data_IF_425982643604
#
_entry.id   IF_425982643604
#
_cell.length_a   1.000
_cell.length_b   1.000
_cell.length_c   1.000
_cell.angle_alpha   90.00
_cell.angle_beta   90.00
_cell.angle_gamma   90.00
#
_symmetry.space_group_name_H-M   'P 1'
#
loop_
_entity.id
_entity.type
_entity.pdbx_description
1 polymer ?
#
# COMPACT_ATOMS: atom_id res chain seq x y z
N UNK A 1 7.27 24.04 3.18
CA UNK A 1 7.39 24.33 4.60
C UNK A 1 6.09 24.66 5.30
N UNK A 2 5.35 25.77 4.73
CA UNK A 2 3.98 26.16 5.08
C UNK A 2 2.63 25.49 5.01
N UNK A 3 2.81 24.17 4.19
CA UNK A 3 1.66 22.70 4.32
C UNK A 3 2.09 22.27 5.70
N UNK A 4 2.96 22.04 6.03
CA UNK A 4 3.79 21.22 6.99
C UNK A 4 3.05 21.98 8.67
N UNK A 5 3.31 23.41 8.44
CA UNK A 5 2.85 24.03 9.44
C UNK A 5 1.47 24.09 9.83
N UNK A 6 0.91 24.59 8.60
CA UNK A 6 -0.67 24.35 8.16
C UNK A 6 -1.44 23.16 8.90
N UNK A 7 -0.80 21.91 8.63
CA UNK A 7 -1.06 20.46 9.01
C UNK A 7 -1.09 19.97 11.05
N UNK A 8 0.13 20.84 10.99
CA UNK A 8 0.28 20.54 12.69
C UNK A 8 -0.44 21.06 13.24
N UNK A 9 -1.38 22.59 12.96
CA UNK A 9 -2.21 23.67 13.57
C UNK A 9 -3.61 23.03 13.37
N UNK A 10 -3.92 21.94 12.58
CA UNK A 10 -4.98 20.89 12.66
C UNK A 10 -5.62 21.03 14.05
N UNK A 11 -6.89 20.37 14.42
CA UNK A 11 -7.33 19.67 15.50
C UNK A 11 -7.17 17.94 14.88
N UNK A 12 -7.07 17.46 16.02
CA UNK A 12 -7.11 15.51 15.61
C UNK A 12 -8.05 15.00 14.71
N UNK A 13 -9.20 15.86 14.66
CA UNK A 13 -10.34 15.59 13.59
C UNK A 13 -10.02 15.76 11.98
N UNK A 14 -10.01 17.25 12.10
CA UNK A 14 -9.35 17.66 10.52
C UNK A 14 -8.15 17.15 10.44
N UNK A 15 -7.30 16.23 10.92
CA UNK A 15 -5.44 15.78 10.70
C UNK A 15 -6.29 14.31 10.13
N UNK A 16 -7.64 13.74 10.97
CA UNK A 16 -7.78 12.59 10.35
C UNK A 16 -8.25 12.48 9.28
N UNK A 17 -9.19 13.54 8.99
CA UNK A 17 -9.85 13.43 7.61
C UNK A 17 -9.05 13.31 6.39
N UNK A 18 -8.26 14.19 7.02
CA UNK A 18 -7.08 15.17 5.84
C UNK A 18 -6.57 13.93 5.56
N UNK A 19 -5.91 12.76 6.54
CA UNK A 19 -4.93 11.64 6.31
C UNK A 19 -5.46 10.71 5.52
N UNK A 20 -7.21 10.27 5.87
CA UNK A 20 -8.14 9.70 5.11
C UNK A 20 -8.01 10.17 3.37
N UNK A 21 -7.99 11.36 3.26
CA UNK A 21 -8.62 11.79 1.84
C UNK A 21 -7.33 11.62 1.49
N UNK A 22 -6.02 12.20 1.85
CA UNK A 22 -4.27 11.98 1.39
C UNK A 22 -4.04 10.18 1.20
N UNK A 23 -4.77 9.40 1.86
CA UNK A 23 -4.46 8.13 1.56
C UNK A 23 -5.20 7.56 0.35
N UNK A 24 -6.97 8.27 0.53
CA UNK A 24 -7.27 7.58 -0.67
C UNK A 24 -6.55 8.41 -2.16
N UNK A 25 -6.51 9.49 -1.92
CA UNK A 25 -5.59 9.84 -3.58
C UNK A 25 -4.64 9.18 -3.64
N UNK A 26 -3.54 8.77 -2.75
CA UNK A 26 -2.39 8.10 -2.43
C UNK A 26 -2.65 6.55 -3.39
N UNK A 27 -3.80 5.73 -2.58
CA UNK A 27 -4.20 4.40 -3.77
C UNK A 27 -4.71 4.84 -4.89
N UNK A 28 -5.03 6.24 -5.04
CA UNK A 28 -6.28 6.05 -6.74
C UNK A 28 -4.48 6.15 -7.47
N UNK A 29 -3.68 6.86 -7.05
CA UNK A 29 -1.81 7.20 -7.66
C UNK A 29 -1.32 6.03 -7.80
N UNK A 30 -1.08 5.42 -6.77
CA UNK A 30 -0.73 3.68 -6.89
C UNK A 30 -1.15 2.97 -7.82
N UNK A 31 -2.84 2.83 -7.92
CA UNK A 31 -3.29 2.09 -9.13
C UNK A 31 -2.96 2.51 -10.35
N UNK A 32 -3.22 3.61 -10.78
CA UNK A 32 -2.51 4.28 -12.13
C UNK A 32 -1.31 3.76 -12.39
N UNK A 33 -0.34 3.99 -11.61
CA UNK A 33 1.17 4.07 -11.20
C UNK A 33 1.48 2.17 -11.87
N UNK A 34 0.78 1.55 -11.06
CA UNK A 34 1.14 0.05 -11.64
C UNK A 34 -0.05 -0.02 -13.01
N UNK A 35 -0.95 0.12 -13.23
CA UNK A 35 -1.29 0.15 -14.71
C UNK A 35 -0.98 0.42 -15.49
N UNK A 36 -0.03 1.59 -15.51
CA UNK A 36 0.83 2.08 -16.45
C UNK A 36 2.12 0.67 -16.65
N UNK A 37 2.76 0.31 -15.40
CA UNK A 37 3.51 -0.50 -15.57
C UNK A 37 2.94 -1.86 -15.97
N UNK A 38 1.72 -2.46 -16.41
CA UNK A 38 1.33 -3.64 -17.29
C UNK A 38 0.39 -4.41 -16.28
N UNK A 39 0.25 -3.95 -14.85
CA UNK A 39 -0.25 -4.67 -13.99
C UNK A 39 -1.91 -4.79 -13.80
N UNK A 40 -2.39 -5.08 -13.58
CA UNK A 40 -4.18 -5.39 -13.43
C UNK A 40 -4.62 -5.21 -12.08
N UNK A 41 -5.34 -4.16 -11.91
CA UNK A 41 -6.04 -4.22 -10.32
C UNK A 41 -7.40 -4.94 -9.94
N UNK A 42 -7.20 -5.92 -9.38
CA UNK A 42 -8.20 -6.57 -8.93
C UNK A 42 -8.84 -5.90 -7.90
N UNK A 43 -9.12 -5.35 -6.59
CA UNK A 43 -9.37 -5.03 -5.83
C UNK A 43 -8.94 -4.06 -5.02
N UNK A 44 -9.61 -2.88 -4.55
CA UNK A 44 -8.54 -2.04 -3.76
C UNK A 44 -9.21 -2.03 -2.20
N UNK A 45 -8.30 -2.22 -1.31
CA UNK A 45 -8.71 -2.02 0.33
C UNK A 45 -9.73 -3.12 0.44
N UNK A 46 -8.70 -4.03 0.63
CA UNK A 46 -9.40 -5.95 1.17
C UNK A 46 -8.68 -5.73 2.70
N UNK A 47 -10.18 -5.48 3.47
CA UNK A 47 -10.28 -5.95 4.84
C UNK A 47 -10.18 -6.96 5.34
N UNK A 48 -9.61 -7.53 6.38
CA UNK A 48 -9.99 -8.73 7.21
C UNK A 48 -9.85 -8.13 8.78
N UNK A 49 -10.56 -9.04 9.78
CA UNK A 49 -9.96 -8.97 11.56
C UNK A 49 -8.81 -8.70 11.49
N UNK A 50 -8.11 -8.82 10.86
CA UNK A 50 -6.18 -8.96 11.37
C UNK A 50 -5.40 -8.52 10.44
N UNK A 51 -5.84 -7.50 9.47
CA UNK A 51 -5.06 -7.11 8.58
C UNK A 51 -6.01 -6.56 7.17
N UNK A 52 -5.47 -5.59 6.41
CA UNK A 52 -5.73 -4.70 5.48
C UNK A 52 -4.57 -4.83 4.08
N UNK A 53 -4.89 -4.71 3.47
CA UNK A 53 -4.36 -4.76 1.75
C UNK A 53 -4.92 -3.50 1.23
N UNK A 54 -3.89 -3.02 1.00
CA UNK A 54 -4.43 -1.38 0.26
C UNK A 54 -4.84 -1.89 -0.96
N UNK A 55 -4.15 -2.56 -1.68
CA UNK A 55 -4.07 -3.46 -3.65
C UNK A 55 -4.08 -4.38 -3.70
N UNK A 56 -4.94 -4.77 -3.83
CA UNK A 56 -4.92 -6.63 -4.75
C UNK A 56 -4.68 -6.25 -6.59
N UNK A 57 -3.59 -6.71 -6.99
CA UNK A 57 -3.33 -7.01 -8.25
C UNK A 57 -3.24 -8.44 -8.57
N UNK A 58 -2.14 -8.10 -10.29
CA UNK A 58 -2.27 -9.78 -11.04
C UNK A 58 -1.02 -8.48 -11.72
N UNK A 59 0.09 -9.27 -12.10
CA UNK A 59 1.22 -9.18 -12.71
C UNK A 59 1.35 -10.44 -13.80
N UNK A 60 0.71 -10.20 -14.24
CA UNK A 60 1.04 -11.87 -15.41
C UNK A 60 0.13 -13.28 -14.62
N UNK A 61 1.03 -13.82 -14.53
CA UNK A 61 0.31 -15.47 -13.55
C UNK A 61 0.26 -14.34 -11.95
N UNK A 62 1.06 -13.76 -11.29
CA UNK A 62 1.20 -13.60 -9.96
C UNK A 62 0.75 -12.91 -9.48
N UNK A 63 0.09 -12.96 -8.27
CA UNK A 63 -0.86 -12.08 -7.72
C UNK A 63 0.07 -11.03 -6.80
N UNK A 64 -0.47 -9.59 -6.72
CA UNK A 64 0.38 -8.84 -6.47
C UNK A 64 -0.51 -7.94 -4.46
N UNK A 65 0.39 -8.41 -3.79
CA UNK A 65 -0.61 -7.83 -2.89
C UNK A 65 -0.04 -6.41 -2.36
N UNK A 66 -0.22 -5.37 -2.55
CA UNK A 66 0.33 -3.63 -2.59
C UNK A 66 0.23 -3.14 -1.58
N UNK A 67 1.34 -2.55 -0.56
CA UNK A 67 1.41 -1.89 0.82
C UNK A 67 1.50 -0.04 0.08
N UNK A 68 0.54 0.67 -0.02
CA UNK A 68 0.60 2.18 -0.35
C UNK A 68 1.11 3.14 0.78
N UNK A 69 2.33 3.79 0.71
CA UNK A 69 2.94 4.84 1.59
C UNK A 69 2.76 6.18 1.35
N UNK A 70 2.06 7.05 1.42
CA UNK A 70 2.13 8.16 1.17
C UNK A 70 2.90 9.06 2.29
N UNK A 71 3.30 10.15 2.11
CA UNK A 71 3.92 11.03 2.90
C UNK A 71 4.00 12.41 2.25
N UNK A 72 4.00 13.31 3.02
CA UNK A 72 4.70 14.05 2.40
C UNK A 72 6.33 14.53 2.18
N UNK A 73 6.47 15.46 1.58
CA UNK A 73 8.10 15.89 1.34
C UNK A 73 8.57 16.51 2.80
N UNK A 74 9.61 15.72 3.44
CA UNK A 74 9.97 16.31 4.07
C UNK A 74 9.96 15.75 5.82
N UNK A 75 8.43 15.10 5.61
CA UNK A 75 8.12 13.92 6.76
C UNK A 75 8.92 12.64 6.37
N UNK A 76 9.54 12.26 6.99
CA UNK A 76 10.41 10.58 7.28
C UNK A 76 9.58 9.36 6.65
N UNK A 77 10.31 8.69 5.67
CA UNK A 77 9.64 7.29 5.36
C UNK A 77 9.51 6.68 6.79
N UNK A 78 7.63 6.23 6.92
CA UNK A 78 7.82 5.07 7.69
C UNK A 78 8.23 3.47 6.89
N UNK A 79 8.44 2.87 7.88
CA UNK A 79 9.09 1.89 7.20
C UNK A 79 7.80 0.60 7.27
N UNK A 80 7.36 -0.34 6.46
CA UNK A 80 7.08 -1.02 6.53
C UNK A 80 7.49 -2.07 7.43
N UNK A 81 6.94 -2.11 8.97
CA UNK A 81 7.45 -2.31 10.44
C UNK A 81 6.79 -4.15 9.94
N UNK A 82 7.96 -5.17 11.07
CA UNK A 82 7.60 -6.35 11.03
C UNK A 82 6.51 -6.95 11.43
N UNK A 83 5.68 -6.29 12.05
CA UNK A 83 4.09 -5.94 13.19
C UNK A 83 2.73 -5.62 11.21
N UNK A 84 3.28 -4.76 10.41
CA UNK A 84 2.56 -4.83 9.44
C UNK A 84 3.05 -5.74 8.21
N UNK A 85 3.99 -5.93 8.33
CA UNK A 85 4.45 -7.31 7.73
C UNK A 85 3.48 -8.43 7.70
N UNK A 86 3.66 -8.96 9.00
CA UNK A 86 2.71 -9.89 9.37
C UNK A 86 1.22 -9.74 9.19
N UNK A 87 0.64 -8.28 9.22
CA UNK A 87 -0.95 -8.30 9.26
C UNK A 87 -1.25 -8.24 7.77
N UNK A 88 -0.16 -7.90 6.85
CA UNK A 88 -0.50 -7.69 5.39
C UNK A 88 -0.47 -9.55 4.83
N UNK A 89 0.76 -10.21 5.63
CA UNK A 89 0.45 -11.65 5.01
C UNK A 89 -0.71 -12.68 5.42
N UNK A 90 -1.67 -12.39 6.87
CA UNK A 90 -2.32 -12.63 7.34
C UNK A 90 -3.80 -12.29 6.19
N UNK A 91 -3.70 -11.26 5.69
CA UNK A 91 -4.91 -10.68 4.42
C UNK A 91 -4.84 -11.53 3.57
N UNK A 92 -3.60 -11.35 3.05
CA UNK A 92 -3.27 -11.60 1.91
C UNK A 92 -3.73 -13.72 2.13
N UNK A 93 -3.05 -14.21 2.91
CA UNK A 93 -3.81 -15.38 2.94
C UNK A 93 -4.77 -16.07 3.59
N UNK A 94 -6.10 -14.98 3.70
CA UNK A 94 -7.43 -15.49 3.59
C UNK A 94 -8.20 -14.82 2.45
N UNK A 95 -7.29 -13.83 1.14
CA UNK A 95 -7.90 -13.49 0.48
C UNK A 95 -7.22 -14.78 -0.46
N UNK A 96 -6.71 -15.47 -0.48
CA UNK A 96 -5.61 -17.27 -1.11
C UNK A 96 -6.84 -17.94 -0.87
N UNK A 97 -6.91 -18.08 0.28
CA UNK A 97 -7.94 -19.24 0.79
C UNK A 97 -9.48 -18.95 0.58
N UNK A 98 -9.99 -17.72 0.67
CA UNK A 98 -11.35 -17.65 0.05
C UNK A 98 -11.62 -17.46 -1.28
N UNK A 99 -10.69 -17.39 -2.12
CA UNK A 99 -10.69 -17.51 -4.28
C UNK A 99 -9.83 -18.96 -4.39
N UNK A 100 -9.88 -19.56 -3.49
CA UNK A 100 -8.95 -20.77 -3.87
C UNK A 100 -8.08 -20.57 -4.69
N UNK A 101 -6.67 -19.92 -4.49
CA UNK A 101 -5.81 -19.41 -4.83
C UNK A 101 -4.41 -19.96 -4.23
N UNK A 102 -4.67 -20.48 -3.47
CA UNK A 102 -3.30 -21.13 -2.36
C UNK A 102 -2.08 -21.44 -2.93
N UNK A 103 -2.40 -21.98 -4.17
CA UNK A 103 -1.26 -22.69 -4.73
C UNK A 103 -0.88 -21.52 -6.12
N UNK A 104 -1.24 -20.13 -6.04
CA UNK A 104 -0.83 -19.28 -7.21
C UNK A 104 0.50 -18.42 -6.41
N UNK A 105 1.41 -18.79 -7.32
CA UNK A 105 2.66 -17.33 -6.96
C UNK A 105 1.95 -16.37 -6.43
N UNK A 106 2.85 -15.33 -5.60
CA UNK A 106 2.31 -14.23 -4.96
C UNK A 106 3.67 -13.49 -4.47
N UNK A 107 3.21 -12.13 -4.86
CA UNK A 107 4.43 -11.36 -3.73
C UNK A 107 3.66 -10.03 -3.28
N UNK A 108 4.62 -9.79 -2.74
CA UNK A 108 4.72 -8.28 -1.73
C UNK A 108 5.08 -7.23 -2.26
N UNK A 109 4.58 -6.38 -2.49
CA UNK A 109 5.20 -4.93 -3.64
C UNK A 109 4.83 -3.45 -2.48
N UNK A 110 5.86 -2.76 -2.41
CA UNK A 110 5.47 -1.23 -1.96
C UNK A 110 5.14 -0.27 -2.93
N UNK A 111 4.43 0.49 -2.74
CA UNK A 111 4.01 1.96 -3.21
C UNK A 111 4.03 2.98 -2.47
N UNK A 112 5.34 3.57 -2.45
CA UNK A 112 5.71 4.85 -1.69
C UNK A 112 5.48 6.32 -2.92
N UNK A 113 4.46 7.31 -2.07
CA UNK A 113 4.44 8.27 -2.50
C UNK A 113 4.63 9.62 -1.80
N UNK A 114 5.51 10.62 -2.71
CA UNK A 114 5.96 11.65 -1.72
C UNK A 114 5.51 12.68 -2.06
N UNK A 115 3.90 13.26 -1.18
CA UNK A 115 3.24 14.79 -1.85
C UNK A 115 4.28 16.25 -1.55
N UNK A 116 4.14 16.86 -2.68
CA UNK A 116 5.15 18.20 -2.57
C UNK A 116 4.20 18.89 -1.74
N UNK A 117 5.77 19.87 -1.13
CA UNK A 117 4.59 21.16 -0.63
C UNK A 117 3.82 22.49 -1.60
N UNK A 118 4.62 22.09 -2.87
CA UNK A 118 3.63 22.92 -3.93
C UNK A 118 2.65 22.15 -5.00
N UNK A 119 2.45 22.59 -6.20
CA UNK A 119 1.86 22.23 -7.46
C UNK A 119 2.71 21.15 -8.32
N UNK A 120 3.67 20.81 -7.48
CA UNK A 120 4.18 19.81 -8.71
C UNK A 120 3.41 18.47 -8.23
N UNK A 121 3.81 17.64 -9.41
CA UNK A 121 2.79 16.43 -8.85
C UNK A 121 3.88 15.36 -7.95
N UNK A 122 3.04 14.59 -7.31
CA UNK A 122 3.79 13.59 -6.34
C UNK A 122 4.56 12.94 -7.00
N UNK A 123 5.81 12.86 -6.56
CA UNK A 123 6.56 11.66 -6.87
C UNK A 123 6.21 9.77 -6.21
N UNK A 124 6.23 9.26 -7.22
CA UNK A 124 5.42 7.71 -7.45
C UNK A 124 6.81 6.93 -7.11
N UNK A 125 6.66 5.92 -6.32
CA UNK A 125 8.22 4.57 -6.44
C UNK A 125 7.59 3.17 -6.09
N UNK A 126 7.67 2.52 -6.97
CA UNK A 126 6.90 0.88 -7.20
C UNK A 126 8.61 -0.05 -6.74
N UNK A 127 8.17 -0.52 -5.60
CA UNK A 127 8.94 -1.16 -4.79
C UNK A 127 8.76 -2.85 -5.43
N UNK A 128 8.82 -3.88 -6.06
CA UNK A 128 8.44 -4.88 -6.14
C UNK A 128 9.38 -5.67 -5.32
N UNK A 129 8.48 -6.83 -5.29
CA UNK A 129 8.50 -8.16 -3.91
C UNK A 129 9.71 -7.07 -2.79
N UNK A 130 8.78 -6.25 -2.17
CA UNK A 130 9.28 -5.31 -1.00
C UNK A 130 9.82 -6.32 -0.07
N UNK A 131 9.02 -7.51 0.82
CA UNK A 131 9.62 -7.97 1.66
C UNK A 131 8.56 -9.45 1.56
N UNK A 132 9.67 -10.62 2.01
CA UNK A 132 9.14 -12.09 2.14
C UNK A 132 7.67 -11.95 3.31
N UNK A 133 6.85 -13.19 2.72
CA UNK A 133 5.56 -13.36 3.64
C UNK A 133 6.10 -13.92 4.96
N UNK A 134 5.78 -13.38 6.09
CA UNK A 134 5.57 -13.30 7.26
C UNK A 134 5.40 -14.58 8.16
N UNK A 135 5.88 -15.12 8.66
CA UNK A 135 5.76 -16.56 9.50
C UNK A 135 6.39 -17.97 8.98
N UNK A 136 5.56 -18.20 7.83
CA UNK A 136 5.76 -19.37 7.37
C UNK A 136 6.12 -19.00 6.21
N UNK A 137 7.11 -18.99 5.24
CA UNK A 137 7.87 -18.57 3.97
C UNK A 137 7.17 -19.43 2.88
N UNK A 138 6.91 -20.80 3.96
CA UNK A 138 6.05 -22.02 2.30
C UNK A 138 5.19 -21.58 1.96
N UNK A 139 3.91 -21.06 2.83
CA UNK A 139 2.98 -20.63 2.00
C UNK A 139 2.77 -19.86 0.91
N UNK A 140 4.04 -19.12 0.45
CA UNK A 140 3.46 -18.10 -0.39
C UNK A 140 5.23 -18.18 -1.16
N UNK A 141 4.89 -18.91 -2.25
CA UNK A 141 6.16 -19.60 -3.28
C UNK A 141 5.58 -18.82 -4.88
#
# INVERSE_FOLDING_TARGET
MRAHRDYESLNPIARALLNRLLGDRGERLAARHLRRQGLRIILRGYRTAQGEVDLIARDGPTLVFVEVKARRKGVPAEAVTPEKQRRLTLAALAFLKQNKLLEHPCRFDVVAIVWPDDRQPPAVEHFRHAFEASGRGQMFR
#
